data_IF_397782087630
#
_entry.id   IF_397782087630
#
_cell.length_a   1.000
_cell.length_b   1.000
_cell.length_c   1.000
_cell.angle_alpha   90.00
_cell.angle_beta   90.00
_cell.angle_gamma   90.00
#
_symmetry.space_group_name_H-M   'P 1'
#
loop_
_entity.id
_entity.type
_entity.pdbx_description
1 polymer ?
#
# COMPACT_ATOMS: atom_id res chain seq x y z
N UNK A 1 -14.76 43.13 56.44
CA UNK A 1 -14.23 42.79 55.57
C UNK A 1 -14.45 42.03 54.24
N UNK A 2 -14.54 42.96 53.60
CA UNK A 2 -14.32 42.67 52.18
C UNK A 2 -12.80 42.37 51.20
N UNK A 3 -13.93 40.58 50.79
CA UNK A 3 -12.39 39.91 49.76
C UNK A 3 -12.74 40.42 48.69
N UNK A 4 -11.50 41.52 48.39
CA UNK A 4 -11.76 41.77 46.37
C UNK A 4 -11.17 40.16 46.17
N UNK A 5 -11.74 39.19 45.07
CA UNK A 5 -11.62 38.60 44.19
C UNK A 5 -10.71 38.99 43.26
N UNK A 6 -9.20 39.44 42.96
CA UNK A 6 -8.71 39.61 41.89
C UNK A 6 -8.36 38.68 40.89
N UNK A 7 -9.36 39.31 39.97
CA UNK A 7 -9.49 38.68 38.39
C UNK A 7 -8.68 39.12 37.70
N UNK A 8 -7.68 38.01 37.50
CA UNK A 8 -6.42 38.69 36.37
C UNK A 8 -6.65 38.09 35.12
N UNK A 9 -7.09 39.27 34.29
CA UNK A 9 -7.63 39.28 33.03
C UNK A 9 -6.24 38.57 31.86
N UNK A 10 -5.18 38.74 32.18
CA UNK A 10 -3.86 38.11 31.28
C UNK A 10 -3.96 36.63 31.62
N UNK A 11 -4.39 35.61 32.29
CA UNK A 11 -4.65 34.45 32.75
C UNK A 11 -5.83 34.19 31.89
N UNK A 12 -6.66 34.48 32.40
CA UNK A 12 -7.84 34.26 31.16
C UNK A 12 -7.91 34.14 29.35
N UNK A 13 -7.42 35.54 29.00
CA UNK A 13 -6.62 36.10 27.93
C UNK A 13 -5.86 35.02 27.57
N UNK A 14 -4.96 34.28 28.39
CA UNK A 14 -4.06 33.21 27.86
C UNK A 14 -4.46 31.86 27.49
N UNK A 15 -5.72 31.48 28.45
CA UNK A 15 -6.59 30.28 28.27
C UNK A 15 -7.10 30.69 27.22
N UNK A 16 -8.11 31.30 26.88
CA UNK A 16 -8.59 31.57 25.49
C UNK A 16 -7.94 31.27 24.30
N UNK A 17 -6.40 31.82 24.46
CA UNK A 17 -6.26 31.99 23.25
C UNK A 17 -5.20 29.97 23.20
N UNK A 18 -5.08 29.76 24.40
CA UNK A 18 -4.64 28.66 23.91
C UNK A 18 -5.63 27.13 23.76
N UNK A 19 -6.83 27.60 24.09
CA UNK A 19 -8.11 26.88 23.83
C UNK A 19 -8.86 26.98 22.50
N UNK A 20 -7.85 28.11 21.80
CA UNK A 20 -9.07 28.38 20.22
C UNK A 20 -8.14 27.52 19.48
N UNK A 21 -7.02 26.63 19.25
CA UNK A 21 -6.52 25.57 18.32
C UNK A 21 -8.06 24.37 18.51
N UNK A 22 -8.14 24.23 19.96
CA UNK A 22 -8.90 22.90 20.41
C UNK A 22 -10.44 23.01 20.03
N UNK A 23 -10.51 24.67 20.14
CA UNK A 23 -12.23 24.98 19.53
C UNK A 23 -12.19 25.12 17.42
N UNK A 24 -10.92 25.00 17.34
CA UNK A 24 -11.43 25.06 15.96
C UNK A 24 -10.70 23.85 15.36
N UNK A 25 -10.42 22.51 15.94
CA UNK A 25 -10.31 21.24 16.00
C UNK A 25 -11.33 20.60 15.88
N UNK A 26 -12.07 21.25 17.32
CA UNK A 26 -13.46 20.40 17.44
C UNK A 26 -14.87 21.16 16.40
N UNK A 27 -14.45 22.40 15.82
CA UNK A 27 -15.35 23.13 14.66
C UNK A 27 -14.97 21.93 13.03
N UNK A 28 -13.75 22.32 12.86
CA UNK A 28 -13.54 21.00 11.90
C UNK A 28 -13.92 19.68 12.25
N UNK A 29 -14.11 18.77 12.87
CA UNK A 29 -14.81 17.64 13.30
C UNK A 29 -15.86 17.52 13.77
N UNK A 30 -17.26 18.84 13.49
CA UNK A 30 -18.63 18.60 12.96
C UNK A 30 -18.70 18.05 11.98
N UNK A 31 -19.81 16.99 12.07
CA UNK A 31 -20.45 16.92 10.69
C UNK A 31 -20.77 17.47 9.44
N UNK A 32 -20.98 18.67 10.07
CA UNK A 32 -21.71 19.82 9.44
C UNK A 32 -20.27 20.65 8.79
N UNK A 33 -19.28 20.45 9.24
CA UNK A 33 -18.16 21.26 8.84
C UNK A 33 -17.83 21.77 7.58
N UNK A 34 -18.24 22.96 6.86
CA UNK A 34 -17.72 24.00 5.84
C UNK A 34 -16.19 24.15 5.89
N UNK A 35 -15.53 22.47 4.94
CA UNK A 35 -14.88 22.33 4.54
C UNK A 35 -13.02 21.80 5.76
N UNK A 36 -12.99 20.42 5.90
CA UNK A 36 -12.07 20.08 7.06
C UNK A 36 -11.03 20.78 6.49
N UNK A 37 -10.04 20.70 7.64
CA UNK A 37 -8.48 21.32 7.73
C UNK A 37 -7.49 19.90 7.10
N UNK A 38 -7.58 19.34 6.09
CA UNK A 38 -6.74 18.31 5.38
C UNK A 38 -5.31 18.70 4.79
N UNK A 39 -4.91 20.12 5.46
CA UNK A 39 -3.33 20.24 5.43
C UNK A 39 -2.74 20.29 6.72
N UNK A 40 -3.30 20.23 7.53
CA UNK A 40 -3.06 19.85 8.82
C UNK A 40 -2.90 18.20 9.29
N UNK A 41 -1.88 17.59 10.03
CA UNK A 41 -1.57 16.20 10.27
C UNK A 41 -2.39 15.37 11.30
N UNK A 42 -2.22 16.33 11.85
CA UNK A 42 -2.72 16.24 13.71
C UNK A 42 -4.44 16.33 13.32
N UNK A 43 -4.80 17.41 12.86
CA UNK A 43 -5.95 17.79 12.28
C UNK A 43 -6.62 16.34 11.70
N UNK A 44 -5.94 15.61 10.56
CA UNK A 44 -6.30 14.61 9.67
C UNK A 44 -6.06 13.03 10.35
N UNK A 45 -5.46 12.79 11.58
CA UNK A 45 -5.45 11.36 11.91
C UNK A 45 -6.44 11.97 12.96
N UNK A 46 -6.94 12.98 13.85
CA UNK A 46 -7.95 13.21 14.69
C UNK A 46 -9.26 12.53 14.12
N UNK A 47 -9.24 13.53 12.66
CA UNK A 47 -10.52 13.03 11.74
C UNK A 47 -10.85 12.02 11.25
N UNK A 48 -9.48 11.01 10.97
CA UNK A 48 -9.49 9.44 10.72
C UNK A 48 -9.99 8.58 11.63
N UNK A 49 -9.72 9.12 13.24
CA UNK A 49 -9.62 8.01 14.75
C UNK A 49 -11.42 8.28 14.88
N UNK A 50 -12.01 9.53 14.42
CA UNK A 50 -13.56 9.78 14.71
C UNK A 50 -14.62 9.68 13.62
N UNK A 51 -13.97 9.48 12.10
CA UNK A 51 -14.60 9.69 11.19
C UNK A 51 -14.77 8.47 10.53
N UNK A 52 -13.28 8.11 9.99
CA UNK A 52 -13.56 6.97 9.16
C UNK A 52 -13.32 5.98 9.62
N UNK A 53 -12.33 5.31 10.76
CA UNK A 53 -11.79 4.17 11.80
C UNK A 53 -13.59 3.81 11.99
N UNK A 54 -14.59 4.40 12.69
CA UNK A 54 -15.50 3.52 12.99
C UNK A 54 -16.20 3.07 11.65
N UNK A 55 -16.45 3.22 10.65
CA UNK A 55 -16.63 2.90 8.87
C UNK A 55 -15.88 1.86 8.19
N UNK A 56 -14.57 1.64 8.37
CA UNK A 56 -13.54 1.24 7.63
C UNK A 56 -14.17 -0.27 7.04
N UNK A 57 -15.36 -0.72 7.84
CA UNK A 57 -15.75 -1.55 7.55
C UNK A 57 -17.20 -2.03 6.49
N UNK A 58 -17.73 -0.77 6.75
CA UNK A 58 -18.35 -0.32 5.46
C UNK A 58 -17.88 0.56 5.01
N UNK A 59 -16.79 1.17 4.85
CA UNK A 59 -16.62 2.55 3.49
C UNK A 59 -16.68 2.18 2.10
N UNK A 60 -17.69 3.60 1.73
CA UNK A 60 -18.08 3.66 0.52
C UNK A 60 -17.09 3.68 -0.35
N UNK A 61 -16.72 3.34 -1.72
CA UNK A 61 -16.03 3.97 -2.58
C UNK A 61 -16.30 5.89 -2.56
N UNK A 62 -17.54 5.99 -2.98
CA UNK A 62 -17.81 7.23 -2.65
C UNK A 62 -17.17 8.48 -1.77
N UNK A 63 -17.39 7.97 -0.74
CA UNK A 63 -16.60 8.48 0.47
C UNK A 63 -15.18 8.79 0.21
N UNK A 64 -14.70 7.46 -0.50
CA UNK A 64 -13.27 7.47 -0.49
C UNK A 64 -12.73 8.08 -1.65
N UNK A 65 -13.20 8.31 -2.66
CA UNK A 65 -12.84 9.33 -3.92
C UNK A 65 -13.18 10.87 -3.44
N UNK A 66 -14.81 11.09 -2.91
CA UNK A 66 -14.65 12.30 -2.01
C UNK A 66 -13.00 12.72 -1.19
N UNK A 67 -12.65 11.89 -0.60
CA UNK A 67 -11.05 12.12 0.08
C UNK A 67 -10.50 12.38 -0.23
N UNK A 68 -10.46 11.56 -1.38
CA UNK A 68 -8.79 11.77 -2.10
C UNK A 68 -8.48 13.42 -3.02
N UNK A 69 -10.07 14.02 -3.50
CA UNK A 69 -10.10 15.10 -3.60
C UNK A 69 -10.26 16.38 -2.54
N UNK A 70 -10.16 15.92 -1.29
CA UNK A 70 -10.27 16.92 -0.39
C UNK A 70 -9.32 17.81 0.48
N UNK A 71 -8.17 18.63 -0.85
CA UNK A 71 -7.23 19.31 -0.44
C UNK A 71 -6.55 18.74 0.44
N UNK A 72 -6.09 17.18 0.52
CA UNK A 72 -5.11 16.50 1.61
C UNK A 72 -3.20 16.83 0.64
N UNK A 73 -2.47 17.03 0.96
CA UNK A 73 -1.14 16.65 1.04
C UNK A 73 -0.41 15.76 0.83
N UNK A 74 0.88 15.41 0.29
CA UNK A 74 1.61 14.00 0.53
C UNK A 74 1.83 13.94 2.13
N UNK A 75 1.98 14.76 2.98
CA UNK A 75 2.13 14.36 4.06
C UNK A 75 0.67 14.46 4.80
N UNK A 76 -0.13 14.52 4.56
CA UNK A 76 -1.78 14.51 5.90
C UNK A 76 -1.98 13.20 4.98
N UNK A 77 -1.53 12.97 3.53
CA UNK A 77 -2.12 11.53 2.90
C UNK A 77 -1.20 10.46 3.50
N UNK A 78 -0.03 10.49 3.04
CA UNK A 78 1.21 9.13 4.13
C UNK A 78 0.25 9.30 5.18
N UNK A 79 0.34 9.98 5.86
CA UNK A 79 -0.16 10.05 7.39
C UNK A 79 -2.13 9.43 7.70
N UNK A 80 -2.38 9.54 6.68
CA UNK A 80 -4.25 8.62 6.71
C UNK A 80 -3.52 7.28 6.24
N UNK A 81 -2.70 7.24 5.26
CA UNK A 81 -1.98 5.64 4.89
C UNK A 81 -1.67 4.85 6.06
N UNK A 82 -0.79 6.00 6.61
CA UNK A 82 -0.47 5.29 8.02
C UNK A 82 -1.39 4.75 9.04
N UNK A 83 -2.71 5.37 9.03
CA UNK A 83 -4.04 4.93 10.32
C UNK A 83 -4.64 3.82 9.32
N UNK A 84 -4.61 3.71 8.05
CA UNK A 84 -5.30 2.54 7.32
C UNK A 84 -4.28 1.66 7.10
N UNK A 85 -3.52 1.42 7.21
CA UNK A 85 -2.47 0.31 7.48
C UNK A 85 -2.26 -0.19 8.88
N UNK A 86 -1.82 0.37 9.65
CA UNK A 86 -2.65 -0.19 11.47
C UNK A 86 -4.12 -0.51 11.52
N UNK A 87 -5.23 -0.38 10.60
CA UNK A 87 -6.43 -1.02 10.60
C UNK A 87 -7.23 -1.89 9.61
N UNK A 88 -5.86 -2.49 8.48
CA UNK A 88 -6.44 -3.12 7.60
C UNK A 88 -6.85 -4.59 7.84
N UNK A 89 -6.57 -4.66 9.00
CA UNK A 89 -7.95 -6.35 9.08
C UNK A 89 -9.07 -5.65 10.01
N UNK A 90 -9.28 -4.42 9.81
CA UNK A 90 -10.67 -3.87 10.15
C UNK A 90 -11.17 -3.94 8.74
N UNK A 91 -10.87 -4.31 7.40
CA UNK A 91 -11.73 -4.37 6.07
C UNK A 91 -11.46 -5.40 5.88
N UNK A 92 -12.50 -5.77 5.48
CA UNK A 92 -12.51 -7.30 4.18
C UNK A 92 -11.51 -7.08 2.95
N UNK A 93 -10.95 -8.36 1.90
CA UNK A 93 -10.25 -7.94 0.94
C UNK A 93 -10.64 -7.31 0.06
N UNK A 94 -12.30 -7.00 -0.34
CA UNK A 94 -12.95 -6.33 -1.13
C UNK A 94 -13.03 -4.37 -1.06
N UNK A 95 -12.70 -4.49 0.51
CA UNK A 95 -12.92 -3.09 1.05
C UNK A 95 -11.41 -2.33 0.97
N UNK A 96 -9.90 -3.45 1.27
CA UNK A 96 -8.92 -2.80 1.23
C UNK A 96 -8.62 -2.26 0.16
N UNK A 97 -8.78 -3.37 -1.27
CA UNK A 97 -9.06 -2.80 -3.04
C UNK A 97 -9.50 -1.48 -3.20
N UNK A 98 -10.74 -1.45 -2.42
CA UNK A 98 -11.46 0.04 -2.83
C UNK A 98 -10.71 0.94 -2.46
N UNK A 99 -10.51 0.75 -1.06
CA UNK A 99 -9.36 2.00 -0.33
C UNK A 99 -8.44 2.06 -1.37
N UNK A 100 -7.90 1.00 -2.17
CA UNK A 100 -6.65 1.08 -2.95
C UNK A 100 -6.68 2.27 -3.89
N UNK A 101 -8.15 2.00 -4.73
CA UNK A 101 -8.29 2.32 -6.21
C UNK A 101 -9.01 3.88 -6.01
N UNK A 102 -9.97 3.43 -5.23
CA UNK A 102 -10.89 5.15 -4.94
C UNK A 102 -10.37 6.24 -4.26
N UNK A 103 -9.44 5.77 -3.28
CA UNK A 103 -8.55 6.59 -2.35
C UNK A 103 -7.08 7.00 -2.27
N UNK A 104 -5.98 5.91 -2.95
CA UNK A 104 -4.72 6.08 -2.58
C UNK A 104 -3.91 6.31 -3.95
N UNK A 105 -4.26 5.48 -4.80
CA UNK A 105 -4.64 5.72 -6.34
C UNK A 105 -4.83 7.06 -7.47
N UNK A 106 -6.23 7.45 -6.54
CA UNK A 106 -6.98 8.66 -7.31
C UNK A 106 -6.18 9.86 -6.53
N UNK A 107 -5.55 9.51 -5.77
CA UNK A 107 -4.38 10.82 -4.81
C UNK A 107 -3.02 10.95 -5.54
N UNK A 108 -2.98 9.84 -6.09
CA UNK A 108 -1.09 9.81 -6.15
C UNK A 108 -1.30 9.77 -7.87
N UNK A 109 -2.10 10.18 -8.56
CA UNK A 109 -2.30 10.18 -9.77
C UNK A 109 -2.43 11.62 -10.23
N UNK A 110 -3.17 12.43 -9.17
CA UNK A 110 -3.11 13.98 -9.19
C UNK A 110 -1.79 14.22 -9.85
N UNK A 111 -1.89 15.40 -10.92
CA UNK A 111 -0.98 15.99 -11.38
C UNK A 111 -0.10 16.87 -10.65
N UNK A 112 -1.01 17.28 -9.57
CA UNK A 112 -0.39 18.27 -8.29
C UNK A 112 0.24 17.87 -7.19
N UNK A 113 0.21 16.32 -6.90
CA UNK A 113 1.02 15.57 -5.96
C UNK A 113 2.42 14.66 -6.44
N UNK A 114 2.43 14.62 -7.95
CA UNK A 114 3.46 14.27 -8.54
C UNK A 114 3.92 12.96 -8.05
N UNK A 115 2.61 12.07 -7.61
CA UNK A 115 3.04 10.74 -7.11
C UNK A 115 3.68 10.58 -5.57
N UNK A 116 3.55 11.91 -4.89
CA UNK A 116 4.24 12.29 -3.28
C UNK A 116 6.31 11.70 -3.66
N UNK A 117 6.60 11.62 -4.86
CA UNK A 117 7.76 11.69 -4.76
C UNK A 117 8.64 12.73 -3.99
N UNK A 118 9.41 12.18 -3.50
CA UNK A 118 10.38 13.25 -2.83
C UNK A 118 11.83 12.91 -3.05
N UNK A 119 12.83 13.83 -3.45
CA UNK A 119 14.45 13.60 -4.01
C UNK A 119 14.90 12.97 -3.05
N UNK A 120 15.46 12.34 -4.07
CA UNK A 120 16.12 10.94 -3.01
C UNK A 120 16.17 10.08 -2.76
N UNK A 121 14.33 9.73 -2.06
CA UNK A 121 13.89 8.52 -1.52
C UNK A 121 14.05 7.21 -2.76
N UNK A 122 14.95 5.90 -1.68
CA UNK A 122 14.69 4.74 -2.95
C UNK A 122 13.50 4.67 -2.70
N UNK A 123 12.74 3.70 -4.26
CA UNK A 123 11.99 3.05 -4.46
C UNK A 123 11.03 2.05 -2.84
N UNK A 124 11.96 1.65 -1.86
CA UNK A 124 11.31 0.96 -0.61
C UNK A 124 10.83 2.31 -0.36
N UNK A 125 11.96 3.34 0.23
CA UNK A 125 11.24 4.82 0.75
C UNK A 125 9.92 5.31 0.50
N UNK A 126 9.75 5.00 -0.82
CA UNK A 126 8.64 5.83 -1.58
C UNK A 126 7.39 4.53 -1.14
N UNK A 127 7.94 3.77 -1.95
CA UNK A 127 6.61 2.47 -1.50
C UNK A 127 5.65 2.03 -0.17
N UNK A 128 7.32 2.36 1.18
CA UNK A 128 6.66 2.17 2.47
C UNK A 128 6.29 3.37 3.07
N UNK A 129 6.19 4.49 2.61
CA UNK A 129 5.41 5.69 2.53
C UNK A 129 4.26 5.96 1.94
N UNK A 130 3.61 5.50 0.77
CA UNK A 130 2.55 5.99 0.04
C UNK A 130 1.84 4.86 -0.34
N UNK A 131 2.15 3.40 -0.08
CA UNK A 131 0.95 2.38 0.39
C UNK A 131 1.47 1.19 1.85
N UNK A 132 2.69 1.14 2.10
CA UNK A 132 3.03 -0.24 3.36
C UNK A 132 2.01 -1.11 2.91
N UNK A 133 1.51 -1.56 4.03
CA UNK A 133 0.77 -2.96 3.43
C UNK A 133 -0.31 -3.02 2.79
N UNK A 134 -0.95 -2.15 1.79
CA UNK A 134 -1.23 -1.98 0.96
C UNK A 134 -0.72 -2.24 -0.65
N UNK A 135 0.72 -2.50 -0.51
CA UNK A 135 1.28 -2.32 -1.72
C UNK A 135 1.25 -3.81 -2.49
N UNK A 136 1.21 -4.73 -1.89
CA UNK A 136 0.90 -6.05 -2.03
C UNK A 136 -0.88 -5.85 -3.50
N UNK A 137 -1.61 -5.20 -2.90
CA UNK A 137 -2.64 -4.55 -3.89
C UNK A 137 -2.88 -4.04 -4.90
N UNK A 138 -1.10 -3.21 -4.70
CA UNK A 138 -1.20 -2.66 -6.39
C UNK A 138 -0.97 -3.56 -7.70
N UNK A 139 -1.56 -3.02 -8.64
CA UNK A 139 -1.26 -3.75 -9.93
C UNK A 139 0.49 -3.16 -10.63
N UNK A 140 1.12 -3.80 -10.45
CA UNK A 140 2.95 -3.91 -10.65
C UNK A 140 2.93 -2.88 -11.49
N UNK A 141 2.47 -2.08 -13.04
CA UNK A 141 2.61 -1.59 -14.00
C UNK A 141 2.08 0.07 -13.04
N UNK A 142 1.15 0.31 -12.18
CA UNK A 142 1.10 1.19 -11.40
C UNK A 142 2.40 2.09 -10.82
N UNK A 143 3.23 0.56 -10.05
CA UNK A 143 4.24 1.58 -9.83
C UNK A 143 4.70 2.23 -10.53
N UNK A 144 5.38 2.05 -12.31
CA UNK A 144 5.67 3.15 -12.94
C UNK A 144 5.01 3.69 -13.38
N UNK A 145 3.93 4.00 -13.51
CA UNK A 145 2.50 5.23 -13.96
C UNK A 145 3.06 6.49 -12.60
N UNK A 146 3.15 5.78 -11.25
CA UNK A 146 3.33 6.78 -10.08
C UNK A 146 4.32 7.20 -9.97
N UNK A 147 5.92 6.02 -10.36
CA UNK A 147 7.19 6.72 -9.97
C UNK A 147 8.33 6.33 -10.97
N UNK A 148 8.34 7.36 -11.66
CA UNK A 148 9.35 7.05 -13.15
C UNK A 148 10.69 6.73 -12.68
N UNK A 149 10.97 6.36 -11.14
CA UNK A 149 12.76 5.94 -10.99
C UNK A 149 11.96 4.88 -10.01
N UNK A 150 11.15 4.41 -10.14
CA UNK A 150 10.36 2.85 -9.57
C UNK A 150 11.56 1.87 -9.90
N UNK A 151 11.83 0.75 -8.85
CA UNK A 151 12.62 -0.08 -9.50
C UNK A 151 12.12 -1.58 -8.19
N UNK A 152 11.41 -2.63 -9.35
CA UNK A 152 10.74 -3.33 -8.63
C UNK A 152 11.62 -3.96 -8.06
N UNK A 153 13.02 -4.61 -8.37
CA UNK A 153 14.21 -5.65 -8.25
C UNK A 153 14.47 -4.32 -6.36
N UNK A 154 14.84 -3.25 -6.27
CA UNK A 154 15.23 -2.94 -4.85
C UNK A 154 14.09 -3.24 -3.94
N UNK A 155 13.10 -3.56 -4.50
CA UNK A 155 11.53 -3.82 -3.56
C UNK A 155 11.25 -5.36 -3.77
N UNK A 156 12.25 -6.15 -4.03
CA UNK A 156 11.75 -7.09 -4.52
C UNK A 156 11.32 -8.38 -2.98
N UNK A 157 11.61 -8.03 -2.17
CA UNK A 157 11.41 -8.17 -0.90
C UNK A 157 9.79 -8.01 -0.10
N UNK A 158 9.22 -6.72 -0.82
CA UNK A 158 8.17 -6.25 -0.40
C UNK A 158 6.99 -5.98 -1.40
N UNK A 159 7.29 -6.80 -2.51
CA UNK A 159 6.45 -7.24 -3.40
C UNK A 159 5.48 -8.96 -3.00
N UNK A 160 3.97 -8.68 -3.45
CA UNK A 160 3.51 -10.14 -3.37
C UNK A 160 4.02 -11.16 -4.32
N UNK A 161 3.71 -12.09 -4.41
CA UNK A 161 3.95 -13.51 -5.52
C UNK A 161 3.58 -12.89 -6.95
N UNK A 162 2.40 -12.93 -6.93
CA UNK A 162 1.84 -11.91 -8.29
C UNK A 162 2.71 -10.96 -9.06
N UNK A 163 2.86 -9.52 -8.33
CA UNK A 163 4.08 -8.96 -8.28
C UNK A 163 5.24 -9.36 -8.96
N UNK A 164 5.80 -10.26 -8.30
CA UNK A 164 7.34 -10.71 -8.56
C UNK A 164 7.07 -11.67 -9.89
N UNK A 165 5.86 -11.99 -10.40
CA UNK A 165 6.13 -12.84 -11.10
C UNK A 165 5.52 -11.85 -12.91
N UNK A 166 5.09 -10.68 -12.29
CA UNK A 166 4.67 -9.43 -13.44
C UNK A 166 5.97 -8.88 -13.65
N UNK A 167 7.28 -8.57 -12.24
CA UNK A 167 8.03 -8.01 -12.61
C UNK A 167 9.31 -9.00 -13.26
N UNK A 168 9.27 -9.86 -13.54
CA UNK A 168 9.67 -10.91 -14.54
C UNK A 168 9.55 -10.69 -15.93
N UNK A 169 7.95 -10.71 -16.50
CA UNK A 169 7.66 -10.46 -17.66
C UNK A 169 7.56 -8.69 -18.31
N UNK A 170 7.69 -7.65 -16.99
CA UNK A 170 7.49 -6.02 -17.48
C UNK A 170 8.57 -5.56 -18.06
N UNK A 171 8.34 -5.29 -19.34
CA UNK A 171 9.32 -4.46 -20.08
C UNK A 171 9.93 -3.39 -19.80
N UNK A 172 9.26 -2.26 -18.22
CA UNK A 172 9.81 -1.38 -17.66
C UNK A 172 11.44 -1.90 -16.65
N UNK A 173 11.40 -2.92 -16.65
CA UNK A 173 12.58 -3.32 -15.65
C UNK A 173 13.97 -3.34 -16.63
N UNK A 174 13.86 -3.20 -18.04
CA UNK A 174 15.05 -3.25 -18.98
C UNK A 174 14.95 -4.64 -18.76
N UNK A 175 15.66 -5.60 -19.99
CA UNK A 175 15.80 -7.07 -20.18
C UNK A 175 16.63 -7.31 -18.97
N UNK A 176 16.10 -8.45 -18.35
CA UNK A 176 16.68 -8.84 -17.08
C UNK A 176 17.70 -9.95 -17.06
N UNK A 177 18.82 -10.09 -16.91
CA UNK A 177 19.65 -10.84 -16.86
C UNK A 177 18.99 -12.46 -16.34
N UNK A 178 19.88 -13.24 -16.41
CA UNK A 178 19.88 -14.46 -15.82
C UNK A 178 20.13 -14.63 -14.57
N UNK A 179 20.79 -14.05 -14.56
CA UNK A 179 21.25 -13.95 -13.07
C UNK A 179 20.11 -13.19 -11.82
N UNK A 180 19.66 -12.05 -12.30
CA UNK A 180 18.53 -11.54 -11.71
C UNK A 180 17.28 -12.03 -11.76
N UNK A 181 16.95 -13.00 -13.21
CA UNK A 181 15.64 -13.53 -13.00
C UNK A 181 15.71 -14.81 -12.02
N UNK A 182 16.76 -15.56 -11.74
CA UNK A 182 17.21 -16.87 -10.50
C UNK A 182 17.01 -16.43 -9.63
N UNK A 183 17.28 -14.42 -9.11
CA UNK A 183 16.95 -14.31 -7.48
C UNK A 183 15.48 -13.93 -7.54
N UNK A 184 15.03 -13.56 -8.80
CA UNK A 184 12.84 -13.34 -8.77
C UNK A 184 12.83 -14.63 -8.38
N UNK A 185 12.89 -15.64 -8.97
CA UNK A 185 12.68 -17.40 -8.75
C UNK A 185 12.96 -17.55 -7.25
N UNK A 186 13.92 -17.50 -6.89
CA UNK A 186 14.54 -17.74 -5.72
C UNK A 186 12.79 -17.07 -4.86
N UNK A 187 13.23 -15.73 -5.13
CA UNK A 187 12.21 -14.99 -3.78
C UNK A 187 10.55 -15.63 -3.98
N UNK A 188 10.24 -16.21 -5.59
CA UNK A 188 8.84 -16.59 -5.55
C UNK A 188 8.43 -18.36 -5.17
N UNK A 189 9.89 -18.85 -4.91
CA UNK A 189 10.12 -20.49 -4.57
C UNK A 189 10.52 -20.92 -2.77
N UNK A 190 11.22 -19.43 -2.20
CA UNK A 190 11.41 -19.52 -0.69
C UNK A 190 10.49 -20.21 0.11
N UNK A 191 8.70 -19.43 -0.11
CA UNK A 191 7.45 -19.86 0.41
C UNK A 191 7.43 -21.08 0.55
N UNK A 192 7.21 -21.71 -0.90
CA UNK A 192 6.69 -22.99 -0.95
C UNK A 192 8.30 -24.33 -0.87
N UNK A 193 9.42 -23.74 -0.42
CA UNK A 193 10.13 -25.02 -0.32
C UNK A 193 10.40 -25.06 1.11
N UNK A 194 10.19 -23.87 1.96
CA UNK A 194 9.76 -23.49 3.62
C UNK A 194 8.91 -24.16 4.22
N UNK A 195 7.35 -24.35 2.97
CA UNK A 195 6.50 -24.99 3.68
C UNK A 195 6.41 -25.98 3.59
N UNK A 196 6.64 -27.48 4.24
CA UNK A 196 6.56 -28.90 4.26
C UNK A 196 5.86 -29.53 3.15
N UNK A 197 4.19 -28.82 3.75
CA UNK A 197 3.02 -29.07 2.94
C UNK A 197 3.38 -28.52 1.48
N UNK A 198 3.22 -27.61 1.34
CA UNK A 198 3.22 -27.06 -0.23
C UNK A 198 4.23 -28.32 -0.97
N UNK A 199 5.52 -28.17 -0.27
CA UNK A 199 6.94 -28.79 -0.34
C UNK A 199 6.47 -30.13 -1.22
N UNK A 200 6.02 -30.52 -0.28
CA UNK A 200 5.19 -32.42 -0.53
C UNK A 200 4.27 -32.54 -1.55
N UNK A 201 3.51 -30.98 -1.98
CA UNK A 201 2.18 -31.18 -2.94
C UNK A 201 3.04 -30.76 -4.38
N UNK A 202 3.91 -30.05 -4.61
CA UNK A 202 4.72 -29.63 -5.50
C UNK A 202 5.58 -30.91 -5.99
N UNK A 203 6.08 -31.62 -5.04
CA UNK A 203 6.66 -33.07 -5.60
C UNK A 203 6.00 -33.92 -5.85
N UNK A 204 4.67 -34.22 -5.47
CA UNK A 204 3.79 -34.82 -5.45
C UNK A 204 3.25 -35.22 -7.55
N UNK A 205 3.19 -33.42 -7.35
CA UNK A 205 2.75 -32.75 -9.03
C UNK A 205 3.88 -33.21 -9.92
N UNK A 206 4.95 -32.51 -9.82
CA UNK A 206 6.50 -33.42 -10.34
C UNK A 206 6.44 -34.83 -10.84
N UNK A 207 6.64 -35.65 -9.81
CA UNK A 207 5.83 -36.98 -9.54
C UNK A 207 4.95 -37.49 -10.88
N UNK A 208 3.73 -36.47 -10.67
CA UNK A 208 2.54 -36.52 -11.44
C UNK A 208 2.80 -36.18 -12.75
N UNK A 209 3.52 -35.12 -13.07
CA UNK A 209 3.95 -34.26 -14.60
C UNK A 209 4.90 -35.58 -14.80
N UNK A 210 5.86 -36.08 -14.12
CA UNK A 210 6.76 -37.10 -14.63
C UNK A 210 6.16 -38.38 -15.45
N UNK A 211 5.36 -39.17 -14.79
CA UNK A 211 4.84 -40.16 -15.35
C UNK A 211 3.82 -39.98 -16.78
N UNK A 212 3.63 -38.84 -16.61
CA UNK A 212 2.78 -38.17 -17.58
C UNK A 212 3.84 -38.03 -19.28
N UNK A 213 4.80 -37.24 -19.09
CA UNK A 213 6.06 -37.14 -19.40
C UNK A 213 7.12 -37.79 -19.98
N UNK A 214 7.21 -39.59 -19.44
CA UNK A 214 7.97 -40.14 -19.26
C UNK A 214 8.52 -41.09 -21.06
N UNK A 215 8.09 -39.96 -21.73
CA UNK A 215 9.06 -40.10 -23.58
C UNK A 215 9.55 -38.84 -24.40
N UNK A 216 9.96 -37.94 -23.11
CA UNK A 216 11.21 -37.03 -23.29
C UNK A 216 12.21 -37.09 -22.20
N UNK A 217 13.13 -36.88 -22.68
CA UNK A 217 14.77 -36.96 -22.16
C UNK A 217 15.64 -35.66 -21.98
N UNK A 218 15.90 -35.29 -21.26
CA UNK A 218 16.88 -34.06 -21.21
C UNK A 218 16.64 -33.01 -19.51
N UNK A 219 17.66 -32.68 -19.64
CA UNK A 219 17.65 -31.62 -18.46
C UNK A 219 17.74 -30.03 -19.44
N UNK A 220 16.58 -29.62 -19.78
CA UNK A 220 16.25 -28.87 -20.80
C UNK A 220 16.63 -27.64 -20.15
N UNK A 221 17.76 -26.50 -19.72
CA UNK A 221 17.76 -25.44 -19.13
C UNK A 221 16.71 -24.43 -19.85
N UNK A 222 15.33 -24.36 -18.88
CA UNK A 222 14.75 -23.49 -19.78
C UNK A 222 14.71 -22.28 -20.28
N UNK A 223 14.10 -21.93 -21.34
CA UNK A 223 14.16 -20.83 -22.05
C UNK A 223 13.18 -20.41 -21.65
N UNK A 224 12.94 -18.73 -22.35
CA UNK A 224 12.27 -17.58 -21.68
C UNK A 224 10.72 -18.26 -21.91
N UNK A 225 10.46 -19.48 -22.71
CA UNK A 225 9.18 -20.09 -22.74
C UNK A 225 8.81 -20.82 -21.69
N UNK A 226 9.86 -21.88 -21.19
CA UNK A 226 10.16 -22.74 -20.15
C UNK A 226 9.52 -22.10 -18.82
N UNK A 227 10.59 -20.63 -18.72
CA UNK A 227 10.30 -19.81 -17.49
C UNK A 227 9.12 -19.20 -17.69
N UNK A 228 8.30 -19.05 -18.65
CA UNK A 228 6.60 -18.47 -18.47
C UNK A 228 5.78 -19.24 -18.40
N UNK A 229 6.14 -20.71 -18.78
CA UNK A 229 5.02 -22.34 -18.63
C UNK A 229 5.35 -22.67 -16.59
N UNK A 230 6.85 -22.31 -16.48
CA UNK A 230 7.20 -22.35 -15.07
C UNK A 230 6.61 -21.52 -13.73
N UNK A 231 6.56 -20.24 -14.16
CA UNK A 231 5.98 -19.33 -13.52
C UNK A 231 4.02 -19.46 -13.84
N UNK A 232 3.19 -20.21 -15.04
CA UNK A 232 2.02 -19.92 -14.92
C UNK A 232 1.45 -21.54 -14.01
N UNK A 233 2.13 -22.30 -13.71
CA UNK A 233 2.46 -22.84 -12.93
C UNK A 233 2.36 -23.19 -11.35
N UNK A 234 3.61 -22.16 -10.64
CA UNK A 234 3.46 -21.62 -9.56
C UNK A 234 2.23 -20.94 -9.14
N UNK A 235 1.82 -19.97 -10.59
CA UNK A 235 0.66 -19.12 -9.79
C UNK A 235 -0.93 -20.55 -9.69
N UNK A 236 -0.80 -21.70 -10.68
CA UNK A 236 -1.51 -22.17 -10.06
C UNK A 236 -1.54 -23.47 -8.97
N UNK A 237 -0.08 -22.87 -8.01
CA UNK A 237 -0.17 -23.99 -6.71
C UNK A 237 -0.22 -22.84 -5.83
N UNK A 238 -0.03 -21.61 -5.69
CA UNK A 238 0.00 -20.58 -4.89
C UNK A 238 -1.71 -20.08 -4.79
N UNK A 239 -2.34 -20.57 -3.58
CA UNK A 239 -3.61 -19.78 -3.42
C UNK A 239 -3.78 -18.72 -2.76
N UNK A 240 -4.68 -17.78 -3.52
CA UNK A 240 -4.86 -16.10 -3.38
C UNK A 240 -4.93 -16.21 -1.65
#
# INVERSE_FOLDING_TARGET
MYVAFQFYPDSFMRLSRDLQPILELIKGLSFNASKPRFHDVNFTRVWFQLKLRPRLASVTESLLACLSTSGLTCQTYQALVNELDMNILSMDPQRQRIVYTSFMCRFLERHYTAGCLVHGNSSEQWLMRNFRSFSTLVDYEDFFALNIHFSGLSVLALLSQEQKAELVLHPGNGGLDNGTISLVFQSLLGPLINNAHLNQSMYNATMMSNMIAGNATGPHELDRVGYVSFILFIFYLVPN
#
